data_IF_647547600538
#
_entry.id   IF_647547600538
#
_cell.length_a   1.000
_cell.length_b   1.000
_cell.length_c   1.000
_cell.angle_alpha   90.00
_cell.angle_beta   90.00
_cell.angle_gamma   90.00
#
_symmetry.space_group_name_H-M   'P 1'
#
loop_
_entity.id
_entity.type
_entity.pdbx_description
1 polymer ?
#
# COMPACT_ATOMS: atom_id res chain seq x y z
N UNK A 1 11.60 1.34 13.26
CA UNK A 1 11.31 0.73 12.13
C UNK A 1 9.53 0.02 12.70
N UNK A 2 8.55 0.79 12.28
CA UNK A 2 7.39 0.45 12.70
C UNK A 2 6.20 -1.01 12.34
N UNK A 3 6.50 -2.08 13.02
CA UNK A 3 6.01 -2.91 12.38
C UNK A 3 4.47 -2.45 12.68
N UNK A 4 3.43 -2.85 11.42
CA UNK A 4 1.85 -3.19 11.79
C UNK A 4 1.94 -4.47 10.96
N UNK A 5 0.63 -4.87 11.82
CA UNK A 5 -0.33 -5.79 11.03
C UNK A 5 -1.61 -5.82 10.07
N UNK A 6 -1.58 -5.94 8.80
CA UNK A 6 -2.29 -5.46 7.69
C UNK A 6 -3.52 -6.35 7.70
N UNK A 7 -4.84 -5.93 7.93
CA UNK A 7 -6.05 -6.73 7.79
C UNK A 7 -5.91 -7.05 5.84
N UNK A 8 -6.24 -8.37 5.49
CA UNK A 8 -6.65 -8.61 4.31
C UNK A 8 -8.26 -9.15 4.58
N UNK A 9 -8.67 -8.48 3.73
CA UNK A 9 -9.95 -7.85 3.07
C UNK A 9 -10.71 -9.10 1.92
N UNK A 10 -11.60 -10.00 1.82
CA UNK A 10 -11.89 -10.89 1.28
C UNK A 10 -12.65 -9.40 0.11
N UNK A 11 -12.94 -9.60 -1.23
CA UNK A 11 -13.58 -8.97 -2.07
C UNK A 11 -15.00 -9.53 -2.96
N UNK A 12 -15.68 -9.61 -2.38
CA UNK A 12 -17.05 -9.52 -2.51
C UNK A 12 -17.32 -9.42 -3.97
N UNK A 13 -17.03 -8.49 -4.41
CA UNK A 13 -17.07 -8.08 -6.37
C UNK A 13 -16.59 -8.61 -7.48
N UNK A 14 -16.94 -9.27 -8.61
CA UNK A 14 -16.70 -9.99 -9.73
C UNK A 14 -15.33 -10.24 -9.91
N UNK A 15 -14.54 -9.28 -9.67
CA UNK A 15 -12.75 -9.29 -9.70
C UNK A 15 -12.43 -9.75 -8.95
N UNK A 16 -11.50 -10.95 -9.20
CA UNK A 16 -10.81 -12.02 -8.29
C UNK A 16 -9.65 -11.06 -7.94
N UNK A 17 -9.09 -10.36 -8.10
CA UNK A 17 -7.92 -9.65 -7.72
C UNK A 17 -7.94 -9.20 -5.98
N UNK A 18 -6.73 -10.10 -5.43
CA UNK A 18 -6.78 -9.35 -4.35
C UNK A 18 -6.48 -7.87 -3.76
N UNK A 19 -7.12 -7.51 -2.95
CA UNK A 19 -7.14 -6.01 -2.60
C UNK A 19 -6.19 -6.13 -0.96
N UNK A 20 -5.56 -5.05 -0.95
CA UNK A 20 -4.97 -4.36 0.45
C UNK A 20 -5.87 -3.10 0.51
N UNK A 21 -6.14 -3.27 1.60
CA UNK A 21 -6.70 -1.85 1.91
C UNK A 21 -5.73 -1.58 2.93
N UNK A 22 -5.02 -0.16 2.68
CA UNK A 22 -4.27 0.45 3.18
C UNK A 22 -5.09 1.70 3.78
N UNK A 23 -5.73 2.36 5.26
CA UNK A 23 -6.12 3.25 5.42
C UNK A 23 -5.54 3.83 7.37
N UNK A 24 -5.80 4.67 7.30
CA UNK A 24 -5.75 5.57 8.73
C UNK A 24 -4.70 6.45 8.38
N UNK A 25 -4.36 7.56 9.55
CA UNK A 25 -3.48 8.56 9.75
C UNK A 25 -1.77 8.66 9.43
N UNK A 26 -1.32 6.76 9.37
CA UNK A 26 -0.33 6.51 9.41
C UNK A 26 -0.11 6.90 8.30
N UNK A 27 -0.50 6.57 7.52
CA UNK A 27 -0.50 6.92 5.89
C UNK A 27 0.43 8.40 5.70
N UNK A 28 -0.75 9.48 5.81
CA UNK A 28 0.08 10.73 5.60
C UNK A 28 0.93 11.19 6.60
N UNK A 29 1.54 10.31 7.78
CA UNK A 29 2.49 10.43 8.86
C UNK A 29 3.82 9.86 7.67
N UNK A 30 3.52 8.80 7.28
CA UNK A 30 4.55 8.02 6.32
C UNK A 30 4.79 8.89 5.01
N UNK A 31 3.99 10.07 4.70
CA UNK A 31 3.88 10.77 3.65
C UNK A 31 3.35 9.71 2.26
N UNK A 32 2.43 9.48 2.40
CA UNK A 32 1.29 9.00 1.36
C UNK A 32 -0.13 9.45 1.34
N UNK A 33 -0.34 10.45 0.34
CA UNK A 33 -1.32 11.02 0.05
C UNK A 33 -2.74 10.40 -1.02
N UNK A 34 -3.48 10.71 -1.04
CA UNK A 34 -4.39 10.18 -2.13
C UNK A 34 -4.05 11.30 -3.15
N UNK A 35 -3.86 10.22 -4.85
CA UNK A 35 -3.62 10.07 -5.47
C UNK A 35 -2.04 10.45 -6.35
N UNK A 36 -1.23 9.76 -5.03
CA UNK A 36 0.35 9.72 -5.33
C UNK A 36 0.54 8.44 -6.07
N UNK A 37 1.55 8.30 -7.01
CA UNK A 37 1.76 6.97 -8.26
C UNK A 37 2.64 6.63 -6.88
N UNK A 38 2.57 5.16 -6.49
CA UNK A 38 3.25 4.44 -5.75
C UNK A 38 3.78 3.09 -6.38
N UNK A 39 5.15 2.92 -6.01
CA UNK A 39 5.83 1.51 -6.74
C UNK A 39 5.71 0.74 -6.16
N UNK A 40 5.21 -0.62 -6.39
CA UNK A 40 5.19 -2.22 -5.60
C UNK A 40 6.46 -3.11 -5.90
N UNK A 41 7.21 -3.48 -5.16
CA UNK A 41 8.36 -4.67 -5.07
C UNK A 41 7.99 -5.61 -4.29
N UNK A 42 8.44 -7.02 -4.67
CA UNK A 42 7.98 -8.03 -4.36
C UNK A 42 9.20 -8.83 -4.05
N UNK A 43 9.64 -9.09 -2.47
CA UNK A 43 11.16 -9.31 -2.32
C UNK A 43 10.47 -10.40 -0.66
N UNK A 44 11.57 -11.57 -0.89
CA UNK A 44 11.33 -12.45 0.30
C UNK A 44 10.18 -12.16 0.74
N UNK A 45 8.77 -12.91 0.11
CA UNK A 45 7.70 -12.69 1.15
C UNK A 45 7.70 -11.56 1.73
N UNK A 46 7.70 -10.38 1.22
CA UNK A 46 7.03 -9.13 2.04
C UNK A 46 6.78 -8.42 0.28
N UNK A 47 5.69 -7.32 0.58
CA UNK A 47 5.33 -6.19 -0.30
C UNK A 47 6.24 -4.64 -0.02
N UNK A 48 6.93 -3.91 -0.40
CA UNK A 48 7.35 -2.64 -0.09
C UNK A 48 6.89 -1.92 -1.33
N UNK A 49 6.33 -1.13 -0.75
CA UNK A 49 5.63 0.10 -0.81
C UNK A 49 6.41 1.30 -0.73
N UNK A 50 6.86 1.81 -2.15
CA UNK A 50 7.38 3.29 -2.36
C UNK A 50 6.93 3.96 -3.14
N UNK A 51 6.55 5.71 -2.44
CA UNK A 51 6.20 6.74 -3.49
C UNK A 51 7.24 6.77 -5.01
N UNK A 52 6.68 7.01 -5.79
CA UNK A 52 7.40 7.82 -6.97
C UNK A 52 7.63 8.57 -6.49
N UNK A 53 8.92 9.53 -7.06
CA UNK A 53 9.04 10.86 -7.23
C UNK A 53 9.35 11.33 -8.50
N UNK A 54 8.53 12.01 -8.52
CA UNK A 54 8.80 12.80 -9.63
C UNK A 54 9.92 13.26 -9.72
N UNK A 55 11.04 13.20 -10.33
CA UNK A 55 11.95 14.04 -10.95
C UNK A 55 11.28 15.51 -11.80
N UNK A 56 11.31 16.18 -11.36
CA UNK A 56 11.04 17.41 -11.93
C UNK A 56 12.57 17.84 -12.15
#
# INVERSE_FOLDING_TARGET
>A
MTLRKLKVYPCLYDNYAPRILLQGKWLLNANFNIGDRIKINISKNKLFIRKIESCE
#
